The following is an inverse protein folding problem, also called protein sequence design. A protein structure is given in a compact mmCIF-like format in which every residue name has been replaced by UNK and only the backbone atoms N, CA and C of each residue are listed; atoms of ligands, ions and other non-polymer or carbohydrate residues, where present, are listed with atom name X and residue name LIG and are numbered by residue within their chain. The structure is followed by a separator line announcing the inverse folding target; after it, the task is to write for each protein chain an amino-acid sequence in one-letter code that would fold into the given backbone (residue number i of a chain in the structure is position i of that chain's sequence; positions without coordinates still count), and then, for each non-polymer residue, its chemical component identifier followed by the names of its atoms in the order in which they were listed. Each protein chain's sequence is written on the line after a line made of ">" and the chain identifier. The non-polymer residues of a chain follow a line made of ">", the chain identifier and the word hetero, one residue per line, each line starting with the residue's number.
data_IF_054602702231
#
_entry.id   IF_054602702231
#
_cell.length_a   1.000
_cell.length_b   1.000
_cell.length_c   1.000
_cell.angle_alpha   90.00
_cell.angle_beta   90.00
_cell.angle_gamma   90.00
#
_symmetry.space_group_name_H-M   'P 1'
#
loop_
_entity.id
_entity.type
_entity.pdbx_description
1 polymer ?
#
# COMPACT_ATOMS: atom_id res chain seq x y z
N UNK A 1 -23.04 -13.98 -3.00
CA UNK A 1 -22.87 -12.60 -4.46
C UNK A 1 -21.63 -13.16 -4.48
N UNK A 2 -21.24 -14.07 -5.83
CA UNK A 2 -19.98 -14.09 -6.71
C UNK A 2 -19.51 -12.52 -6.90
N UNK A 3 -18.61 -11.89 -6.05
CA UNK A 3 -17.75 -10.81 -6.73
C UNK A 3 -16.63 -10.93 -7.73
N UNK A 4 -17.23 -10.61 -8.52
CA UNK A 4 -16.63 -10.70 -9.85
C UNK A 4 -15.73 -9.64 -9.95
N UNK A 5 -14.48 -10.07 -9.98
CA UNK A 5 -13.51 -8.21 -10.44
C UNK A 5 -13.56 -7.99 -11.57
N UNK A 6 -14.13 -6.57 -11.90
CA UNK A 6 -13.85 -5.43 -13.34
C UNK A 6 -13.26 -5.79 -14.14
N UNK A 7 -11.87 -5.49 -12.94
CA UNK A 7 -10.23 -5.63 -13.93
C UNK A 7 -9.55 -6.68 -12.82
N UNK A 8 -8.36 -6.64 -13.88
CA UNK A 8 -7.03 -7.84 -13.21
C UNK A 8 -6.14 -7.39 -13.68
N UNK A 9 -4.89 -6.92 -12.69
CA UNK A 9 -3.75 -6.50 -13.45
C UNK A 9 -2.73 -7.69 -12.50
N UNK A 10 -2.08 -8.33 -13.31
CA UNK A 10 -0.83 -8.97 -12.81
C UNK A 10 0.78 -8.57 -13.19
N UNK A 11 1.68 -8.58 -12.09
CA UNK A 11 3.04 -8.68 -11.98
C UNK A 11 3.56 -9.84 -11.33
N UNK A 12 5.40 -9.35 -11.78
CA UNK A 12 5.68 -10.61 -10.69
C UNK A 12 7.16 -9.80 -9.45
N UNK A 13 7.03 -10.21 -8.54
CA UNK A 13 8.02 -9.73 -7.75
C UNK A 13 9.15 -9.61 -7.97
N UNK A 14 10.28 -9.11 -7.37
CA UNK A 14 11.50 -9.25 -7.36
C UNK A 14 11.91 -10.49 -7.46
N UNK A 15 11.51 -11.66 -6.65
CA UNK A 15 11.70 -12.72 -6.07
C UNK A 15 10.82 -13.92 -6.98
N UNK A 16 10.06 -13.50 -8.04
CA UNK A 16 9.27 -13.97 -8.98
C UNK A 16 8.13 -14.61 -9.06
N UNK A 17 7.54 -14.33 -7.42
CA UNK A 17 6.30 -14.32 -7.27
C UNK A 17 5.15 -13.56 -8.12
N UNK A 18 4.07 -14.30 -8.66
CA UNK A 18 2.90 -13.97 -9.37
C UNK A 18 1.89 -12.86 -8.48
N UNK A 19 2.03 -11.55 -8.41
CA UNK A 19 0.76 -10.55 -7.66
C UNK A 19 -0.13 -10.04 -8.76
N UNK A 20 -1.66 -10.65 -7.79
CA UNK A 20 -2.80 -10.27 -8.49
C UNK A 20 -2.98 -8.99 -8.06
N UNK A 21 -3.83 -8.03 -8.63
CA UNK A 21 -4.35 -7.07 -7.93
C UNK A 21 -5.96 -7.01 -8.79
N UNK A 22 -6.83 -7.18 -7.97
CA UNK A 22 -7.96 -7.27 -8.23
C UNK A 22 -8.60 -6.17 -8.16
N UNK A 23 -9.54 -5.81 -9.10
CA UNK A 23 -10.05 -3.85 -9.07
C UNK A 23 -11.64 -4.67 -8.91
N UNK A 24 -12.77 -4.71 -8.19
CA UNK A 24 -14.35 -4.01 -8.42
C UNK A 24 -14.68 -3.12 -8.20
N UNK A 25 -15.80 -3.33 -8.94
CA UNK A 25 -16.76 -1.63 -8.88
C UNK A 25 -16.64 -1.01 -10.47
N UNK A 26 -16.79 -0.03 -10.88
CA UNK A 26 -16.97 0.83 -12.03
C UNK A 26 -16.09 1.19 -12.20
N UNK A 27 -15.54 2.01 -13.34
CA UNK A 27 -14.93 3.15 -13.88
C UNK A 27 -14.96 4.56 -13.12
N UNK A 28 -14.44 4.66 -12.46
CA UNK A 28 -14.05 6.11 -11.24
C UNK A 28 -16.00 5.62 -10.35
N UNK A 29 -15.72 4.48 -10.22
CA UNK A 29 -16.64 3.81 -9.05
C UNK A 29 -15.89 2.68 -8.61
N UNK A 30 -15.09 2.83 -7.46
CA UNK A 30 -14.15 1.57 -7.23
C UNK A 30 -14.45 1.33 -5.95
N UNK A 31 -15.03 0.44 -5.45
CA UNK A 31 -15.70 -0.04 -4.27
C UNK A 31 -14.57 -1.15 -3.27
N UNK A 32 -13.48 -1.51 -4.03
CA UNK A 32 -12.61 -2.65 -3.20
C UNK A 32 -11.62 -3.23 -4.24
N UNK A 33 -10.66 -3.18 -3.97
CA UNK A 33 -9.13 -3.50 -4.43
C UNK A 33 -8.64 -4.98 -3.91
N UNK A 34 -8.36 -5.77 -4.45
CA UNK A 34 -7.07 -6.81 -3.17
C UNK A 34 -6.50 -6.79 -4.34
N UNK A 35 -5.43 -6.97 -3.04
CA UNK A 35 -3.76 -7.76 -4.04
C UNK A 35 -3.44 -9.31 -3.26
N UNK A 36 -3.09 -9.91 -4.23
CA UNK A 36 -2.85 -11.24 -3.55
C UNK A 36 -2.61 -12.22 -4.86
N UNK A 37 -2.10 -13.46 -4.58
CA UNK A 37 -1.98 -14.28 -5.41
C UNK A 37 -3.21 -14.83 -5.78
N UNK A 38 -3.33 -15.60 -6.87
CA UNK A 38 -4.71 -16.51 -7.44
C UNK A 38 -5.57 -17.46 -6.24
N UNK A 39 -4.73 -17.54 -5.56
CA UNK A 39 -5.58 -18.26 -4.22
C UNK A 39 -5.22 -17.72 -3.12
N UNK A 40 -5.04 -17.06 -2.12
CA UNK A 40 -4.61 -15.86 -1.24
C UNK A 40 -4.79 -14.64 -1.39
N UNK A 41 -5.51 -13.59 -0.78
CA UNK A 41 -5.73 -12.54 -0.58
C UNK A 41 -4.75 -11.55 0.24
N UNK A 42 -3.64 -10.88 0.24
CA UNK A 42 -2.71 -10.52 1.38
C UNK A 42 -3.22 -9.31 1.90
N UNK A 43 -3.40 -8.06 0.74
CA UNK A 43 -4.17 -6.73 1.67
C UNK A 43 -5.46 -6.64 0.97
N UNK A 44 -6.11 -5.60 1.60
CA UNK A 44 -7.66 -5.26 0.73
C UNK A 44 -7.52 -3.68 1.39
N UNK A 45 -8.12 -3.03 -0.09
CA UNK A 45 -8.61 -1.31 0.13
C UNK A 45 -9.89 -1.68 0.25
N UNK A 46 -10.59 -1.21 0.95
CA UNK A 46 -12.08 -0.26 0.54
C UNK A 46 -11.88 0.93 0.40
N UNK A 47 -11.95 1.94 -1.03
CA UNK A 47 -12.02 3.41 -1.07
C UNK A 47 -13.78 3.18 -0.66
N UNK A 48 -13.74 4.39 0.36
CA UNK A 48 -15.05 4.54 1.51
C UNK A 48 -15.57 4.86 0.38
N UNK A 49 -16.58 3.99 -0.17
CA UNK A 49 -18.15 3.80 -1.02
C UNK A 49 -17.37 4.93 -1.68
N UNK A 50 -16.56 4.57 -2.90
CA UNK A 50 -16.42 5.54 -4.40
C UNK A 50 -15.80 6.75 -4.18
N UNK A 51 -15.62 7.54 -1.89
CA UNK A 51 -15.36 8.80 -2.57
C UNK A 51 -14.15 9.29 -1.95
N UNK A 52 -13.45 8.45 -2.02
CA UNK A 52 -11.71 8.65 -1.82
C UNK A 52 -10.85 7.89 -2.92
N UNK A 53 -10.72 9.14 -3.92
CA UNK A 53 -9.82 8.69 -5.00
C UNK A 53 -8.51 8.67 -4.49
N UNK A 54 -7.83 9.22 -4.17
CA UNK A 54 -6.55 9.42 -2.88
C UNK A 54 -6.17 7.79 -3.04
N UNK A 55 -7.16 7.30 -2.38
CA UNK A 55 -7.08 5.49 -1.62
C UNK A 55 -6.68 4.66 -2.83
N UNK A 56 -7.30 4.75 -3.57
CA UNK A 56 -7.20 3.75 -5.39
C UNK A 56 -6.28 3.92 -5.94
N UNK A 57 -5.51 5.61 -5.79
CA UNK A 57 -4.22 5.86 -6.36
C UNK A 57 -2.79 5.98 -5.79
N UNK A 58 -3.42 5.26 -4.52
CA UNK A 58 -2.29 5.27 -3.51
C UNK A 58 -2.28 3.26 -3.51
N UNK A 59 -3.24 2.86 -3.57
CA UNK A 59 -3.12 1.32 -4.03
C UNK A 59 -2.62 1.23 -5.03
N UNK A 60 -2.83 1.69 -6.18
CA UNK A 60 -2.52 1.36 -7.21
C UNK A 60 -0.62 1.71 -6.93
N UNK A 61 -0.29 3.11 -6.44
CA UNK A 61 1.25 3.48 -6.06
C UNK A 61 2.21 2.16 -5.69
N UNK A 62 1.37 1.82 -4.58
CA UNK A 62 1.61 1.04 -3.76
C UNK A 62 1.63 -0.44 -4.71
N UNK A 63 1.01 -1.08 -5.17
CA UNK A 63 1.01 -2.21 -5.90
C UNK A 63 2.58 -1.68 -7.16
N UNK A 64 2.42 -1.18 -8.18
CA UNK A 64 3.59 -0.72 -8.56
C UNK A 64 5.09 -0.90 -8.29
N UNK A 65 4.91 0.18 -7.63
CA UNK A 65 6.31 0.59 -6.94
C UNK A 65 7.07 0.13 -5.13
N UNK A 66 5.82 -0.71 -4.56
CA UNK A 66 6.84 -1.18 -3.40
C UNK A 66 6.01 -2.34 -3.58
N UNK A 67 5.10 -3.12 -3.66
CA UNK A 67 4.54 -4.73 -3.66
C UNK A 67 5.57 -5.75 -4.27
N UNK A 68 5.72 -5.02 -5.30
CA UNK A 68 6.81 -6.35 -6.43
C UNK A 68 8.47 -6.24 -5.31
N UNK A 69 8.72 -5.59 -4.25
CA UNK A 69 9.76 -5.58 -3.75
C UNK A 69 9.53 -6.72 -2.45
N UNK A 70 8.35 -6.84 -2.22
CA UNK A 70 7.98 -7.37 -0.98
C UNK A 70 7.50 -8.98 -0.83
N UNK A 71 7.62 -9.82 -0.07
CA UNK A 71 7.29 -11.08 0.04
C UNK A 71 5.96 -11.04 0.27
N UNK A 72 4.90 -12.55 -0.09
CA UNK A 72 3.67 -12.25 -0.02
C UNK A 72 2.65 -11.82 1.54
N UNK A 73 3.90 -12.66 2.41
CA UNK A 73 3.42 -12.17 4.03
C UNK A 73 3.93 -10.37 4.40
N UNK A 74 4.53 -10.35 4.12
CA UNK A 74 4.29 -8.67 4.07
C UNK A 74 3.63 -7.77 3.31
N UNK A 75 2.78 -7.90 2.17
CA UNK A 75 1.94 -7.23 1.42
C UNK A 75 1.37 -6.44 2.70
N UNK A 76 0.30 -7.22 3.35
CA UNK A 76 -0.18 -6.34 4.40
C UNK A 76 0.32 -5.15 5.32
N UNK A 77 1.56 -5.64 5.87
CA UNK A 77 2.19 -5.06 6.50
C UNK A 77 2.86 -3.77 5.81
N UNK A 78 3.73 -3.87 4.77
CA UNK A 78 3.44 -2.66 3.84
C UNK A 78 2.80 -1.88 3.16
N UNK A 79 1.71 -2.40 2.69
CA UNK A 79 0.18 -1.80 2.44
C UNK A 79 0.11 -0.56 4.15
N UNK A 80 -0.12 -1.18 4.88
CA UNK A 80 -0.06 -0.38 6.50
C UNK A 80 1.36 1.07 6.47
N UNK A 81 2.29 0.41 6.62
CA UNK A 81 3.28 1.18 6.42
C UNK A 81 3.34 2.42 5.23
N UNK A 82 2.75 1.98 4.14
CA UNK A 82 2.43 2.59 2.71
C UNK A 82 1.73 3.81 3.03
N UNK A 83 0.60 3.54 3.89
CA UNK A 83 -0.71 4.16 4.28
C UNK A 83 0.39 5.08 5.30
N UNK A 84 0.69 5.17 6.59
CA UNK A 84 1.54 5.55 7.16
C UNK A 84 2.36 6.60 6.68
N UNK A 85 3.41 6.24 5.41
CA UNK A 85 4.15 7.29 4.91
C UNK A 85 3.08 8.22 4.10
N UNK A 86 1.86 8.02 3.82
CA UNK A 86 1.60 8.78 2.62
C UNK A 86 0.88 10.32 3.31
N UNK A 87 0.47 9.56 4.87
CA UNK A 87 0.10 10.46 6.07
C UNK A 87 1.10 11.24 7.09
N UNK A 88 2.10 10.74 6.60
CA UNK A 88 3.63 11.19 7.25
C UNK A 88 4.03 12.65 6.50
N UNK A 89 3.93 13.53 7.40
CA UNK A 89 5.11 15.06 6.37
C UNK A 89 6.16 14.90 6.77
N UNK A 90 6.76 14.26 5.29
CA UNK A 90 7.82 14.32 4.60
C UNK A 90 8.35 14.31 3.37
N UNK A 91 9.39 14.51 3.55
CA UNK A 91 10.24 14.85 2.10
C UNK A 91 9.72 13.79 1.09
N UNK A 92 9.75 12.85 1.30
CA UNK A 92 9.97 11.41 0.82
C UNK A 92 9.09 10.07 1.02
N UNK A 93 7.99 10.30 0.94
CA UNK A 93 6.99 9.10 0.61
C UNK A 93 7.90 7.73 0.52
N UNK A 94 8.56 7.74 -0.37
CA UNK A 94 9.62 6.50 -0.03
C UNK A 94 10.67 6.06 1.42
N UNK A 95 11.44 7.12 1.66
CA UNK A 95 11.82 6.95 2.61
C UNK A 95 11.49 6.41 4.26
N UNK A 96 10.17 7.40 3.90
CA UNK A 96 9.23 7.17 5.32
C UNK A 96 8.84 5.70 5.03
N UNK A 97 8.65 5.10 3.98
CA UNK A 97 7.71 3.88 3.76
C UNK A 97 8.71 2.66 4.40
N UNK A 98 10.26 2.95 3.89
CA UNK A 98 11.16 1.63 4.08
C UNK A 98 11.38 1.65 5.69
N UNK A 99 11.48 2.88 6.07
CA UNK A 99 11.52 3.12 7.75
C UNK A 99 10.40 2.64 8.61
N UNK A 100 9.32 3.03 8.22
CA UNK A 100 7.91 2.50 8.68
C UNK A 100 8.42 1.03 8.66
N UNK A 101 8.66 0.43 7.43
CA UNK A 101 8.64 -1.32 7.11
C UNK A 101 9.59 -1.71 8.41
N UNK A 102 10.96 -1.56 8.54
CA UNK A 102 11.97 -1.42 9.06
C UNK A 102 11.52 -1.72 10.59
N UNK A 103 10.25 -1.36 10.90
CA UNK A 103 9.92 -0.95 12.15
C UNK A 103 10.49 0.15 13.21
N UNK A 104 10.75 1.50 12.39
CA UNK A 104 11.29 2.42 13.01
C UNK A 104 10.31 3.84 12.97
N UNK A 105 10.48 4.53 13.99
CA UNK A 105 9.25 5.74 14.02
C UNK A 105 10.08 7.33 13.79
N UNK A 106 9.27 8.32 13.66
CA UNK A 106 9.73 9.45 13.87
C UNK A 106 9.28 9.60 15.06
N UNK A 107 10.86 10.26 15.84
CA UNK A 107 10.51 11.02 17.18
C UNK A 107 11.00 12.28 16.99
N UNK A 108 11.05 13.21 17.94
CA UNK A 108 11.25 14.79 18.32
C UNK A 108 12.69 14.20 19.05
N UNK A 109 13.42 15.18 18.54
CA UNK A 109 14.90 14.70 19.15
C UNK A 109 15.45 16.36 19.49
N UNK A 110 15.41 16.26 20.52
CA UNK A 110 16.21 17.36 21.17
C UNK A 110 15.01 18.69 22.40
N UNK A 111 15.64 20.01 22.98
CA UNK A 111 14.85 20.56 23.93
C UNK A 111 13.67 21.61 23.20
N UNK A 112 13.56 21.32 22.36
CA UNK A 112 12.82 22.71 21.69
C UNK A 112 12.25 21.94 19.90
N UNK A 113 12.13 20.77 19.75
CA UNK A 113 11.17 20.06 18.72
C UNK A 113 11.89 20.48 17.40
N UNK A 114 12.86 21.35 16.94
CA UNK A 114 13.41 21.19 16.02
C UNK A 114 14.09 20.66 15.08
N UNK A 115 14.06 18.92 15.55
CA UNK A 115 14.82 17.99 14.23
C UNK A 115 13.94 16.82 14.57
N UNK A 116 13.57 16.56 13.70
CA UNK A 116 12.89 15.06 13.81
C UNK A 116 14.22 13.89 13.26
N UNK A 117 13.82 13.08 14.47
CA UNK A 117 14.96 11.15 13.52
C UNK A 117 13.73 10.36 13.46
N UNK A 118 14.51 9.39 12.66
CA UNK A 118 14.12 7.64 12.39
C UNK A 118 15.07 7.59 13.41
N UNK A 119 14.09 6.83 14.50
CA UNK A 119 14.58 5.87 15.56
C UNK A 119 14.30 4.05 15.95
#
# INVERSE_FOLDING_TARGET
>A
MNSVSSEIYTSRTACGQTLILEVFGEVGAVSKMTLGNRFFIAAKCYPLNSDNPDQVNWFFDYYKNYAWLLDWHDLKKGWLCYQKAQKQRCDSVSSAFWNYFEGKQIKMVGRKGAVFKWV
#
